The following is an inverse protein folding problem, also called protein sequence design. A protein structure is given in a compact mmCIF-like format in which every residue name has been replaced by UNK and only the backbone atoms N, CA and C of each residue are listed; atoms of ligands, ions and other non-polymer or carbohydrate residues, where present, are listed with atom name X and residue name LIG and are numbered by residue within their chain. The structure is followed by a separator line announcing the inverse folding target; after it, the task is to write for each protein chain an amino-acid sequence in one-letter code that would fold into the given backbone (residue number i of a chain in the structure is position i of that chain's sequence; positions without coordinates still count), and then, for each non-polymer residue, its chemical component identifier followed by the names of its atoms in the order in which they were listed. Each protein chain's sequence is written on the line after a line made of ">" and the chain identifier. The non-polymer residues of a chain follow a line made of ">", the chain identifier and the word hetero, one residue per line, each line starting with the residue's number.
data_IF_336010127199
#
_entry.id   IF_336010127199
#
_cell.length_a   1.000
_cell.length_b   1.000
_cell.length_c   1.000
_cell.angle_alpha   90.00
_cell.angle_beta   90.00
_cell.angle_gamma   90.00
#
_symmetry.space_group_name_H-M   'P 1'
#
loop_
_entity.id
_entity.type
_entity.pdbx_description
1 polymer ?
#
# COMPACT_ATOMS: atom_id res chain seq x y z
N UNK A 1 2.52 0.68 1.17
CA UNK A 1 3.65 0.93 0.19
C UNK A 1 4.71 1.03 0.63
N UNK A 2 6.52 0.08 0.05
CA UNK A 2 7.68 -0.18 0.42
C UNK A 2 8.34 1.48 -1.09
N UNK A 3 8.92 2.05 -0.56
CA UNK A 3 9.66 3.20 -1.11
C UNK A 3 11.01 2.82 -0.96
N UNK A 4 12.14 1.84 -0.37
CA UNK A 4 13.01 1.76 -0.66
C UNK A 4 13.41 0.79 0.48
N UNK A 5 14.70 -0.17 0.70
CA UNK A 5 14.80 -1.52 1.03
C UNK A 5 16.45 -0.63 1.18
N UNK A 6 17.02 -0.87 2.30
CA UNK A 6 18.64 -0.86 2.68
C UNK A 6 18.78 -1.29 3.94
N UNK A 7 20.09 -1.57 4.32
CA UNK A 7 20.64 -2.02 5.69
C UNK A 7 21.68 -1.23 6.13
N UNK A 8 22.10 -0.86 7.62
CA UNK A 8 22.90 -0.44 8.22
C UNK A 8 23.51 -1.30 9.41
N UNK A 9 24.76 -1.31 9.85
CA UNK A 9 24.93 -1.92 11.01
C UNK A 9 25.09 -1.25 12.64
N UNK A 10 24.81 -1.26 13.23
CA UNK A 10 24.72 -0.62 14.73
C UNK A 10 25.23 -1.68 15.47
N UNK A 11 26.06 -1.84 16.59
CA UNK A 11 26.42 -2.38 17.43
C UNK A 11 26.55 -3.52 17.18
N UNK A 12 27.43 -3.95 16.07
CA UNK A 12 27.51 -5.30 15.48
C UNK A 12 26.84 -6.16 14.97
N UNK A 13 25.34 -5.31 15.05
CA UNK A 13 24.24 -6.09 14.57
C UNK A 13 23.73 -5.46 13.16
N UNK A 14 23.78 -6.49 11.84
CA UNK A 14 22.91 -5.93 10.77
C UNK A 14 21.57 -5.53 11.06
N UNK A 15 20.77 -4.92 10.30
CA UNK A 15 19.31 -4.02 10.66
C UNK A 15 18.89 -4.08 9.04
N UNK A 16 18.15 -5.19 8.28
CA UNK A 16 17.53 -4.85 7.28
C UNK A 16 16.06 -4.55 7.35
N UNK A 17 16.00 -2.89 6.59
CA UNK A 17 14.91 -2.41 6.86
C UNK A 17 14.58 -1.78 5.36
N UNK A 18 12.95 -1.57 5.29
CA UNK A 18 12.52 -0.84 4.97
C UNK A 18 11.70 0.07 5.17
N UNK A 19 11.92 1.27 4.12
CA UNK A 19 11.04 2.76 4.03
C UNK A 19 9.60 2.27 3.38
N UNK A 20 8.49 2.59 4.45
CA UNK A 20 7.37 2.65 4.14
C UNK A 20 6.64 3.41 4.08
N UNK A 21 5.36 3.87 3.44
CA UNK A 21 4.40 4.68 3.08
C UNK A 21 3.37 4.30 3.28
N UNK A 22 2.38 4.28 4.65
CA UNK A 22 1.29 4.17 5.27
C UNK A 22 -0.11 4.28 4.59
N UNK A 23 -1.29 3.31 4.81
CA UNK A 23 -2.39 3.29 4.19
C UNK A 23 -3.58 2.98 5.56
N UNK A 24 -4.66 3.94 5.46
CA UNK A 24 -5.80 3.81 6.18
C UNK A 24 -6.44 3.13 5.36
N UNK A 25 -7.52 1.96 6.02
CA UNK A 25 -8.70 1.85 5.72
C UNK A 25 -9.81 2.75 5.36
N UNK A 26 -10.75 2.51 4.45
CA UNK A 26 -11.66 3.97 4.35
C UNK A 26 -13.48 2.86 4.57
N UNK A 27 -13.81 3.23 5.45
CA UNK A 27 -15.11 2.52 6.29
C UNK A 27 -14.77 1.44 7.28
N UNK A 28 -15.48 0.52 7.57
CA UNK A 28 -15.37 -0.51 8.53
C UNK A 28 -16.22 -1.85 8.06
N UNK A 29 -16.39 -1.88 6.71
CA UNK A 29 -16.45 -2.97 5.85
C UNK A 29 -16.15 -2.69 4.65
N UNK A 30 -16.18 -4.11 3.87
CA UNK A 30 -15.44 -4.32 2.65
C UNK A 30 -16.76 -3.28 1.95
N UNK A 31 -16.13 -3.20 0.50
CA UNK A 31 -16.80 -2.56 -0.41
C UNK A 31 -18.13 -3.21 -1.00
N UNK A 32 -19.59 -3.13 -1.25
CA UNK A 32 -20.83 -4.20 -1.19
C UNK A 32 -20.63 -4.57 -2.50
N UNK A 33 -20.32 -4.16 -3.61
CA UNK A 33 -20.25 -4.34 -5.12
C UNK A 33 -18.82 -5.62 -5.01
N UNK A 34 -17.73 -5.18 -4.74
CA UNK A 34 -16.28 -6.03 -4.72
C UNK A 34 -16.02 -7.24 -3.84
N UNK A 35 -16.68 -6.47 -2.69
CA UNK A 35 -16.20 -7.69 -1.57
C UNK A 35 -15.26 -7.17 -0.77
N UNK A 36 -14.19 -5.99 -1.80
CA UNK A 36 -12.61 -5.41 -1.46
C UNK A 36 -12.90 -3.92 -0.10
N UNK A 37 -11.78 -4.55 0.80
CA UNK A 37 -11.52 -3.23 1.35
C UNK A 37 -10.99 -2.14 0.56
N UNK A 38 -11.71 -0.97 1.10
CA UNK A 38 -11.21 0.24 0.52
C UNK A 38 -10.16 0.90 1.06
N UNK A 39 -8.29 1.57 0.42
CA UNK A 39 -7.91 2.15 1.67
C UNK A 39 -6.94 3.52 0.54
N UNK A 40 -6.78 4.39 1.63
CA UNK A 40 -6.22 5.42 1.33
C UNK A 40 -4.53 5.31 1.68
N UNK A 41 -4.02 6.43 0.90
CA UNK A 41 -2.31 7.01 1.83
C UNK A 41 -2.75 7.68 2.85
N UNK A 42 -1.92 7.44 3.67
CA UNK A 42 -1.93 8.05 5.46
C UNK A 42 -1.09 9.43 5.41
N UNK A 43 -1.53 10.36 5.66
CA UNK A 43 -1.09 11.33 5.91
C UNK A 43 -0.88 11.80 7.69
N UNK A 44 0.64 12.40 8.03
CA UNK A 44 0.79 12.80 9.12
C UNK A 44 0.79 14.49 8.71
N UNK A 45 -0.44 15.11 9.23
CA UNK A 45 -0.96 16.41 8.97
C UNK A 45 -0.83 16.81 7.48
N UNK A 46 0.18 17.31 6.97
CA UNK A 46 0.54 17.23 5.23
C UNK A 46 1.43 16.50 4.52
N UNK A 47 1.88 15.69 5.03
CA UNK A 47 2.91 14.71 5.26
C UNK A 47 2.69 13.49 4.96
N UNK A 48 2.77 12.71 3.82
CA UNK A 48 2.77 10.92 3.67
C UNK A 48 3.06 10.64 4.85
N UNK A 49 2.74 9.69 5.44
CA UNK A 49 2.85 9.06 6.79
C UNK A 49 3.55 8.11 6.29
N UNK A 50 5.31 8.06 6.75
CA UNK A 50 6.44 7.31 6.07
C UNK A 50 6.77 6.91 7.59
N UNK A 51 7.63 5.56 7.73
CA UNK A 51 8.26 4.57 8.77
C UNK A 51 9.34 4.02 8.34
N UNK A 52 10.12 3.72 9.24
CA UNK A 52 10.95 2.75 9.00
C UNK A 52 10.33 1.50 9.53
N UNK A 53 10.77 0.35 8.64
CA UNK A 53 10.12 -0.94 9.69
C UNK A 53 11.24 -1.93 9.46
N UNK A 54 11.59 -3.00 10.07
CA UNK A 54 12.42 -3.93 9.98
C UNK A 54 11.62 -4.81 8.99
N UNK A 55 12.61 -5.75 7.88
CA UNK A 55 11.95 -5.92 6.96
C UNK A 55 10.76 -7.49 7.17
N UNK A 56 11.41 -8.12 8.25
CA UNK A 56 10.31 -9.36 9.39
C UNK A 56 9.18 -8.71 9.61
N UNK A 57 8.94 -7.37 9.83
CA UNK A 57 7.74 -6.92 9.93
C UNK A 57 6.66 -6.76 8.76
N UNK A 58 7.37 -7.05 7.16
CA UNK A 58 6.40 -7.32 6.04
C UNK A 58 6.03 -8.74 5.78
N UNK A 59 4.64 -9.48 6.07
CA UNK A 59 4.19 -10.45 5.93
C UNK A 59 3.96 -10.74 4.53
N UNK A 60 3.18 -10.27 3.97
CA UNK A 60 3.42 -10.35 2.31
C UNK A 60 3.13 -8.84 1.44
N UNK A 61 3.29 -9.25 0.33
CA UNK A 61 2.82 -8.37 -0.86
C UNK A 61 0.96 -8.22 -0.70
N UNK A 62 0.94 -6.74 -0.96
CA UNK A 62 -0.91 -6.55 -1.43
C UNK A 62 -0.72 -6.21 -2.67
N UNK A 63 -1.73 -6.51 -3.42
CA UNK A 63 -2.05 -5.63 -5.05
C UNK A 63 -3.03 -4.78 -4.88
N UNK A 64 -2.44 -3.23 -4.99
CA UNK A 64 -3.52 -2.00 -4.94
C UNK A 64 -4.35 -1.99 -6.32
N UNK A 65 -4.95 -2.22 -6.32
CA UNK A 65 -6.31 -1.55 -7.59
C UNK A 65 -6.66 -0.06 -7.22
N UNK A 66 -6.30 0.66 -8.44
CA UNK A 66 -6.87 2.55 -7.93
C UNK A 66 -8.53 2.19 -8.44
N UNK A 67 -9.45 2.95 -7.63
CA UNK A 67 -10.39 3.17 -7.89
C UNK A 67 -10.44 4.24 -8.78
N UNK A 68 -11.24 4.24 -9.93
CA UNK A 68 -11.87 4.68 -10.97
C UNK A 68 -12.60 5.69 -11.33
N UNK A 69 -12.90 7.10 -11.22
CA UNK A 69 -13.96 7.96 -10.83
C UNK A 69 -14.36 7.97 -12.85
N UNK A 70 -15.44 8.81 -12.70
CA UNK A 70 -16.05 9.23 -14.41
C UNK A 70 -14.86 9.96 -15.26
N UNK A 71 -13.70 10.41 -14.96
CA UNK A 71 -12.89 10.98 -15.68
C UNK A 71 -11.50 10.18 -16.68
N UNK A 72 -11.24 10.60 -17.47
CA UNK A 72 -10.59 10.23 -18.26
C UNK A 72 -9.47 10.01 -17.23
N UNK A 73 -8.24 8.66 -17.67
CA UNK A 73 -7.09 8.28 -17.09
C UNK A 73 -6.35 9.60 -17.57
N UNK A 74 -5.48 10.81 -17.10
CA UNK A 74 -4.07 11.10 -17.93
C UNK A 74 -3.31 10.37 -18.48
N UNK A 75 -2.81 10.23 -19.45
CA UNK A 75 -2.21 9.96 -20.56
C UNK A 75 -0.49 9.68 -19.56
N UNK A 76 0.03 10.79 -18.69
CA UNK A 76 0.92 10.49 -18.13
C UNK A 76 0.98 10.07 -17.27
N UNK A 77 -0.11 9.73 -16.03
CA UNK A 77 -0.59 8.20 -15.35
C UNK A 77 -0.25 6.97 -16.03
N UNK A 78 1.30 6.32 -15.30
CA UNK A 78 1.47 4.94 -15.72
C UNK A 78 1.90 3.67 -14.87
N UNK A 79 2.26 2.67 -14.82
CA UNK A 79 2.38 1.87 -13.52
C UNK A 79 3.44 2.09 -12.56
N UNK A 80 4.09 3.28 -13.22
CA UNK A 80 5.07 3.47 -12.19
C UNK A 80 5.10 4.67 -11.40
N UNK A 81 4.07 5.19 -11.29
CA UNK A 81 3.38 6.28 -10.75
C UNK A 81 2.11 6.45 -10.00
N UNK A 82 1.37 5.03 -10.84
CA UNK A 82 -0.26 5.20 -10.06
C UNK A 82 -0.23 5.37 -8.81
N UNK A 83 0.59 4.95 -7.74
CA UNK A 83 0.61 4.78 -6.57
C UNK A 83 0.39 6.05 -5.48
N UNK A 84 0.60 7.24 -6.45
CA UNK A 84 1.26 8.53 -5.90
C UNK A 84 -0.07 9.43 -6.60
N UNK A 85 -0.63 8.91 -7.61
CA UNK A 85 -1.71 9.63 -8.34
C UNK A 85 -2.76 9.48 -8.00
N UNK A 86 -2.99 8.24 -7.75
CA UNK A 86 -4.75 7.90 -7.51
C UNK A 86 -4.94 8.38 -5.30
N UNK A 87 -5.96 8.44 -5.28
CA UNK A 87 -6.49 8.73 -4.06
C UNK A 87 -6.65 7.45 -3.32
N UNK A 88 -7.27 6.55 -3.46
CA UNK A 88 -8.26 5.39 -2.94
C UNK A 88 -7.57 4.07 -3.97
N UNK A 89 -7.94 3.32 -3.46
CA UNK A 89 -7.14 1.60 -3.90
C UNK A 89 -8.34 0.63 -3.25
N UNK A 90 -8.58 -0.60 -4.19
CA UNK A 90 -9.04 -1.40 -3.72
C UNK A 90 -8.00 -2.14 -3.13
N UNK A 91 -7.93 -2.87 -2.29
CA UNK A 91 -7.20 -4.34 -1.92
C UNK A 91 -7.57 -5.50 -2.55
N UNK A 92 -7.02 -6.15 -3.54
CA UNK A 92 -6.86 -6.77 -4.50
C UNK A 92 -7.17 -8.24 -3.35
N UNK A 93 -7.64 -9.02 -3.34
CA UNK A 93 -7.60 -10.23 -2.49
C UNK A 93 -7.39 -11.57 -3.21
N UNK A 94 -8.09 -10.90 -4.83
CA UNK A 94 -7.69 -11.93 -5.87
C UNK A 94 -6.42 -12.26 -6.68
N UNK A 95 -5.89 -11.09 -6.45
CA UNK A 95 -4.80 -11.10 -7.21
C UNK A 95 -3.22 -12.05 -6.66
N UNK A 96 -3.31 -13.20 -5.66
CA UNK A 96 -3.13 -14.05 -5.17
C UNK A 96 -4.10 -14.94 -4.76
N UNK A 97 -3.65 -16.42 -4.99
CA UNK A 97 -4.58 -17.14 -4.15
C UNK A 97 -4.69 -17.12 -2.77
N UNK A 98 -3.08 -16.70 -1.41
CA UNK A 98 -3.15 -16.62 -0.42
C UNK A 98 -3.39 -14.82 -0.22
N UNK A 99 -3.71 -13.82 -1.14
CA UNK A 99 -4.65 -12.47 -0.72
C UNK A 99 -6.18 -13.48 -0.01
N UNK A 100 -6.72 -14.03 -0.86
CA UNK A 100 -7.62 -14.51 -0.57
C UNK A 100 -8.08 -14.76 1.14
N UNK A 101 -7.19 -15.84 1.61
CA UNK A 101 -7.13 -15.74 3.24
C UNK A 101 -7.06 -14.82 4.37
N UNK A 102 -5.87 -13.60 4.13
CA UNK A 102 -5.86 -13.19 4.50
C UNK A 102 -6.29 -10.98 4.47
N UNK A 103 -6.80 -11.04 3.47
CA UNK A 103 -7.24 -9.89 3.12
C UNK A 103 -8.70 -9.40 3.83
N UNK A 104 -9.21 -10.91 4.69
CA UNK A 104 -10.09 -10.44 5.34
C UNK A 104 -11.91 -10.70 4.60
#
# INVERSE_FOLDING_TARGET
>A
RTLCFFSFKYKWVLYECAVVCWFNIIGDAPDEDTGMWVVQPSFDGHSPDISVIHIDAIYRTAHFLPIYGVDFIPRAINFSNSLDKFRTFYVNKFADHHAFEITF
#
